data_IF_458700647641
#
_entry.id   IF_458700647641
#
_cell.length_a   1.000
_cell.length_b   1.000
_cell.length_c   1.000
_cell.angle_alpha   90.00
_cell.angle_beta   90.00
_cell.angle_gamma   90.00
#
_symmetry.space_group_name_H-M   'P 1'
#
loop_
_entity.id
_entity.type
_entity.pdbx_description
1 polymer ?
#
# COMPACT_ATOMS: atom_id res chain seq x y z
N UNK A 1 11.03 -11.21 44.57
CA UNK A 1 10.86 -10.34 44.67
C UNK A 1 10.86 -9.62 42.68
N UNK A 2 9.72 -9.91 42.71
CA UNK A 2 9.15 -9.43 41.29
C UNK A 2 8.48 -7.91 40.94
N UNK A 3 8.90 -6.96 40.85
CA UNK A 3 8.44 -5.77 40.86
C UNK A 3 7.13 -6.36 39.44
N UNK A 4 5.69 -5.74 39.50
CA UNK A 4 4.51 -5.68 38.87
C UNK A 4 5.06 -4.43 38.60
N UNK A 5 5.50 -4.01 36.87
CA UNK A 5 5.56 -2.66 36.01
C UNK A 5 3.66 -2.55 36.04
N UNK A 6 3.35 -1.66 36.88
CA UNK A 6 2.62 -0.83 36.76
C UNK A 6 2.14 0.48 35.41
N UNK A 7 1.76 -0.30 34.45
CA UNK A 7 1.16 0.57 33.25
C UNK A 7 0.60 0.98 33.49
N UNK A 8 0.86 2.22 33.42
CA UNK A 8 -0.70 3.61 33.32
C UNK A 8 -0.78 3.61 32.01
N UNK A 9 -2.23 3.10 31.57
CA UNK A 9 -3.13 3.04 30.20
C UNK A 9 -3.77 4.96 30.04
N UNK A 10 -2.25 5.19 29.82
CA UNK A 10 -2.89 6.69 28.90
C UNK A 10 -3.25 6.17 27.59
N UNK A 11 -4.44 5.99 27.18
CA UNK A 11 -5.24 6.51 26.51
C UNK A 11 -5.43 7.89 25.81
N UNK A 12 -4.39 8.22 25.41
CA UNK A 12 -4.88 9.90 24.79
C UNK A 12 -6.01 9.42 23.57
N UNK A 13 -6.83 10.55 23.44
CA UNK A 13 -8.04 10.55 22.40
C UNK A 13 -6.89 10.86 20.88
N UNK A 14 -7.42 9.72 20.24
CA UNK A 14 -6.92 9.88 18.74
C UNK A 14 -5.72 10.52 18.05
N UNK A 15 -4.82 9.43 17.74
CA UNK A 15 -3.82 9.43 17.63
C UNK A 15 -3.11 7.80 17.54
N UNK A 16 -3.00 7.10 16.27
CA UNK A 16 -2.57 5.60 16.58
C UNK A 16 -3.46 4.81 16.14
N UNK A 17 -4.06 4.62 14.43
CA UNK A 17 -4.24 3.04 13.78
C UNK A 17 -3.86 3.35 13.03
N UNK A 18 -2.04 4.16 12.55
CA UNK A 18 -0.98 3.50 12.14
C UNK A 18 -0.30 2.40 12.68
N UNK A 19 -0.02 1.26 11.89
CA UNK A 19 0.07 0.32 12.68
C UNK A 19 0.15 -0.33 13.86
N UNK A 20 -0.66 -1.28 14.58
CA UNK A 20 -0.43 -2.27 15.47
C UNK A 20 -0.43 -3.88 14.58
N UNK A 21 0.57 -4.18 13.93
CA UNK A 21 0.89 -6.00 13.38
C UNK A 21 2.06 -5.85 13.84
N UNK A 22 3.28 -5.38 14.76
CA UNK A 22 4.36 -5.41 14.85
C UNK A 22 4.49 -6.28 16.36
N UNK A 23 3.88 -6.22 16.91
CA UNK A 23 3.99 -7.08 18.69
C UNK A 23 2.46 -8.44 18.38
N UNK A 24 3.31 -9.53 18.46
CA UNK A 24 2.46 -10.39 18.91
C UNK A 24 1.53 -10.55 20.26
N UNK A 25 0.78 -9.55 20.70
CA UNK A 25 0.42 -9.04 21.70
C UNK A 25 -1.15 -9.91 21.90
N UNK A 26 -1.21 -11.25 22.13
CA UNK A 26 -2.74 -11.75 22.66
C UNK A 26 -3.29 -10.76 22.30
N UNK A 27 -4.74 -10.99 21.26
CA UNK A 27 -6.26 -9.99 21.22
C UNK A 27 -6.74 -10.49 22.87
N UNK A 28 -6.61 -9.59 23.71
CA UNK A 28 -6.63 -9.81 25.17
C UNK A 28 -8.52 -9.32 25.29
N UNK A 29 -9.18 -10.16 25.00
CA UNK A 29 -10.71 -10.24 25.33
C UNK A 29 -10.86 -10.02 26.76
N UNK A 30 -11.59 -8.76 27.06
CA UNK A 30 -11.74 -8.66 28.53
C UNK A 30 -13.40 -8.45 28.82
N UNK A 31 -13.23 -8.99 29.87
CA UNK A 31 -14.85 -9.38 30.18
C UNK A 31 -15.39 -7.67 30.58
N UNK A 32 -16.54 -7.37 30.07
CA UNK A 32 -16.97 -5.96 30.29
C UNK A 32 -18.37 -6.55 31.00
N UNK A 33 -19.07 -5.47 31.20
CA UNK A 33 -20.36 -5.17 31.28
C UNK A 33 -21.14 -3.92 31.06
N UNK A 34 -22.40 -4.56 30.07
CA UNK A 34 -23.29 -3.94 29.28
C UNK A 34 -23.83 -2.68 29.85
N UNK A 35 -23.70 -1.45 29.82
CA UNK A 35 -24.25 -0.23 30.70
C UNK A 35 -25.74 -0.78 30.64
N UNK A 36 -26.38 -1.15 30.19
CA UNK A 36 -27.89 -0.78 29.93
C UNK A 36 -28.08 -2.26 29.52
N UNK A 37 -28.70 -3.00 30.67
CA UNK A 37 -29.46 -4.39 31.10
C UNK A 37 -28.23 -5.02 32.14
N UNK A 38 -26.97 -4.73 32.12
CA UNK A 38 -26.27 -5.31 33.06
C UNK A 38 -25.66 -6.53 32.67
N UNK A 39 -25.74 -7.53 31.25
CA UNK A 39 -25.23 -8.80 30.24
C UNK A 39 -23.73 -8.61 30.91
N UNK A 40 -22.93 -9.80 31.08
CA UNK A 40 -21.68 -9.76 31.47
C UNK A 40 -20.97 -10.51 29.83
N UNK A 41 -20.21 -10.28 29.34
CA UNK A 41 -19.68 -10.41 27.88
C UNK A 41 -18.12 -10.40 27.94
N UNK A 42 -17.90 -11.00 26.81
CA UNK A 42 -15.92 -10.93 26.64
C UNK A 42 -16.45 -9.82 25.16
N UNK A 43 -15.52 -8.97 24.40
CA UNK A 43 -15.17 -8.75 23.41
C UNK A 43 -13.62 -7.84 23.14
N UNK A 44 -13.73 -7.74 21.80
CA UNK A 44 -12.37 -7.13 21.56
C UNK A 44 -12.67 -5.50 21.22
N UNK A 45 -12.03 -4.78 21.52
CA UNK A 45 -11.50 -3.27 20.93
C UNK A 45 -13.19 -2.75 20.71
N UNK A 46 -12.99 -1.66 21.24
CA UNK A 46 -14.95 -0.98 20.85
C UNK A 46 -15.88 -1.94 21.62
N UNK A 47 -16.58 -2.11 22.64
CA UNK A 47 -17.24 -3.19 22.73
C UNK A 47 -18.39 -3.17 22.16
N UNK A 48 -19.22 -4.36 21.50
CA UNK A 48 -20.68 -3.81 21.91
C UNK A 48 -21.64 -5.19 22.67
N UNK A 49 -22.35 -4.81 23.24
CA UNK A 49 -23.67 -5.06 24.20
C UNK A 49 -23.92 -6.57 22.98
N UNK A 50 -24.13 -7.34 23.51
CA UNK A 50 -24.48 -9.08 22.83
C UNK A 50 -26.27 -8.75 22.62
N UNK A 51 -27.13 -8.01 23.76
CA UNK A 51 -28.52 -8.08 23.02
C UNK A 51 -28.96 -6.70 22.96
N UNK A 52 -28.57 -5.88 23.30
CA UNK A 52 -29.16 -4.88 22.94
C UNK A 52 -28.60 -3.77 21.73
N UNK A 53 -27.18 -4.53 21.18
CA UNK A 53 -26.69 -3.79 20.35
C UNK A 53 -25.63 -2.40 20.65
N UNK A 54 -25.65 -1.92 22.04
CA UNK A 54 -24.91 -1.09 22.33
C UNK A 54 -23.95 -0.75 22.47
N UNK A 55 -23.56 0.19 21.61
CA UNK A 55 -21.77 -0.23 21.62
C UNK A 55 -21.00 0.94 22.53
N UNK A 56 -20.08 0.35 23.10
CA UNK A 56 -19.42 1.27 24.30
C UNK A 56 -17.83 1.51 24.07
N UNK A 57 -18.75 3.18 23.52
CA UNK A 57 -17.66 4.26 22.62
C UNK A 57 -16.47 5.07 23.94
N UNK A 58 -17.10 4.74 24.92
CA UNK A 58 -16.40 5.36 26.27
C UNK A 58 -16.01 4.42 27.54
N UNK A 59 -15.93 4.46 28.77
CA UNK A 59 -15.19 3.68 29.95
C UNK A 59 -16.51 3.85 30.87
N UNK A 60 -17.33 5.43 31.06
CA UNK A 60 -18.38 5.13 31.90
C UNK A 60 -19.12 6.05 31.34
N UNK A 61 -20.52 5.94 31.98
CA UNK A 61 -21.66 6.63 31.39
C UNK A 61 -22.19 7.31 33.06
N UNK A 62 -23.02 8.13 32.92
CA UNK A 62 -23.80 8.77 33.69
C UNK A 62 -24.85 8.51 33.89
N UNK A 63 -25.93 8.04 34.94
CA UNK A 63 -26.75 7.81 34.76
C UNK A 63 -27.83 8.38 33.50
N UNK A 64 -27.76 9.76 33.86
CA UNK A 64 -28.49 10.45 32.64
C UNK A 64 -28.22 10.12 31.52
N UNK A 65 -27.05 10.33 31.22
CA UNK A 65 -26.74 9.62 29.99
C UNK A 65 -27.18 8.13 29.41
N UNK A 66 -27.51 7.36 30.16
CA UNK A 66 -27.92 5.71 30.34
C UNK A 66 -29.35 5.87 29.91
N UNK A 67 -30.18 6.89 30.80
CA UNK A 67 -31.31 6.58 30.56
C UNK A 67 -32.11 7.30 29.21
N UNK A 68 -31.31 8.39 28.94
CA UNK A 68 -31.14 8.52 27.49
C UNK A 68 -30.90 7.65 26.10
N UNK A 69 -29.72 7.01 26.39
CA UNK A 69 -29.29 6.32 25.45
C UNK A 69 -30.26 4.62 25.51
N UNK A 70 -30.66 4.73 26.33
CA UNK A 70 -31.89 3.64 26.69
C UNK A 70 -33.00 3.86 25.61
N UNK A 71 -33.78 5.13 25.76
CA UNK A 71 -34.58 5.51 25.15
C UNK A 71 -34.21 5.19 23.62
N UNK A 72 -32.98 5.53 23.09
CA UNK A 72 -32.41 5.74 21.65
C UNK A 72 -32.43 3.55 21.30
N UNK A 73 -31.60 3.30 22.48
CA UNK A 73 -31.46 1.65 21.03
C UNK A 73 -32.93 0.89 21.59
N UNK A 74 -33.58 1.50 22.12
CA UNK A 74 -35.39 0.99 22.35
C UNK A 74 -35.96 1.33 21.14
N UNK A 75 -34.92 2.40 20.11
CA UNK A 75 -36.27 3.03 19.40
C UNK A 75 -36.42 2.16 18.61
N UNK A 76 -37.62 1.92 17.52
CA UNK A 76 -37.66 1.31 16.03
C UNK A 76 -37.14 1.41 15.56
N UNK A 77 -36.26 2.46 15.30
CA UNK A 77 -35.02 2.80 14.02
C UNK A 77 -33.62 2.25 14.80
N UNK A 78 -33.27 2.21 15.78
CA UNK A 78 -32.33 1.63 16.11
C UNK A 78 -32.36 -0.20 15.91
N UNK A 79 -33.56 -0.68 16.57
CA UNK A 79 -33.77 -1.94 17.07
C UNK A 79 -33.51 -2.49 15.47
N UNK A 80 -34.33 -2.03 13.92
CA UNK A 80 -34.16 -2.34 13.21
C UNK A 80 -33.10 -2.72 12.07
N UNK A 81 -31.82 -2.13 12.86
CA UNK A 81 -30.78 -2.53 12.16
C UNK A 81 -30.16 -3.68 11.98
N UNK A 82 -29.46 -4.32 10.98
CA UNK A 82 -29.91 -5.60 10.80
C UNK A 82 -28.40 -5.72 11.42
N UNK A 83 -28.95 -7.30 11.90
CA UNK A 83 -27.88 -7.96 12.99
C UNK A 83 -26.45 -8.27 12.13
N UNK A 84 -26.43 -8.19 11.13
CA UNK A 84 -25.25 -8.86 10.99
C UNK A 84 -24.42 -7.48 10.22
N UNK A 85 -24.28 -6.26 10.77
CA UNK A 85 -24.02 -4.79 10.41
C UNK A 85 -22.93 -5.44 11.52
N UNK A 86 -21.75 -4.57 11.43
CA UNK A 86 -20.77 -4.44 12.11
C UNK A 86 -20.95 -3.14 13.13
N UNK A 87 -20.16 -3.24 14.11
CA UNK A 87 -20.30 -3.09 15.75
C UNK A 87 -20.48 -0.46 15.15
N UNK A 88 -19.55 -0.38 13.91
CA UNK A 88 -19.25 1.24 14.29
C UNK A 88 -20.16 1.57 13.24
N UNK A 89 -21.40 0.53 12.04
CA UNK A 89 -22.21 0.99 12.00
C UNK A 89 -23.16 1.26 12.77
N UNK A 90 -23.32 0.26 14.13
CA UNK A 90 -24.26 0.54 14.95
C UNK A 90 -24.32 2.05 15.91
N UNK A 91 -22.64 2.00 15.85
CA UNK A 91 -21.97 3.26 16.31
C UNK A 91 -22.50 4.53 15.93
N UNK A 92 -22.37 4.67 14.33
CA UNK A 92 -22.71 5.68 13.64
C UNK A 92 -24.14 5.98 13.52
N UNK A 93 -25.31 5.21 13.70
CA UNK A 93 -26.52 5.03 13.47
C UNK A 93 -26.82 5.64 14.99
N UNK A 94 -26.37 5.27 16.31
CA UNK A 94 -26.46 5.62 17.74
C UNK A 94 -26.26 7.15 17.47
N UNK A 95 -25.35 7.74 17.20
CA UNK A 95 -24.50 9.17 17.08
C UNK A 95 -26.01 9.79 15.85
N UNK A 96 -26.41 9.29 15.02
CA UNK A 96 -27.05 10.27 14.46
C UNK A 96 -28.25 10.50 15.13
N UNK A 97 -29.27 9.39 15.81
CA UNK A 97 -29.87 9.51 16.43
C UNK A 97 -29.78 10.28 18.15
N UNK A 98 -28.80 10.31 18.47
CA UNK A 98 -28.15 10.98 19.38
C UNK A 98 -28.47 12.20 19.08
N UNK A 99 -28.22 13.21 17.75
CA UNK A 99 -28.36 14.65 17.11
C UNK A 99 -27.42 15.24 17.71
N UNK A 100 -26.42 15.15 18.80
CA UNK A 100 -25.37 15.89 19.60
C UNK A 100 -24.18 15.81 19.13
N UNK A 101 -23.72 15.06 17.67
CA UNK A 101 -22.47 14.90 17.82
C UNK A 101 -22.14 15.62 15.95
N UNK A 102 -20.57 15.86 16.21
CA UNK A 102 -20.22 16.59 15.26
C UNK A 102 -20.10 15.89 13.67
N UNK A 103 -20.69 16.75 12.47
CA UNK A 103 -20.53 16.13 11.47
C UNK A 103 -19.39 15.07 10.99
N UNK A 104 -17.91 16.06 12.19
CA UNK A 104 -16.62 15.46 11.93
C UNK A 104 -16.52 13.89 12.48
N UNK A 105 -17.09 13.78 13.48
CA UNK A 105 -17.48 12.47 14.31
C UNK A 105 -18.24 10.97 13.89
N UNK A 106 -19.30 12.01 13.27
CA UNK A 106 -20.09 10.65 12.55
C UNK A 106 -19.78 10.55 11.12
N UNK A 107 -18.73 11.32 10.31
CA UNK A 107 -18.49 11.06 9.13
C UNK A 107 -17.38 10.03 8.77
N UNK A 108 -16.27 10.15 10.62
CA UNK A 108 -15.17 9.53 10.79
C UNK A 108 -15.79 7.68 11.06
N UNK A 109 -16.80 7.64 12.10
CA UNK A 109 -17.37 6.48 12.35
C UNK A 109 -17.92 6.00 11.02
N UNK A 110 -18.73 6.74 10.18
CA UNK A 110 -19.27 5.83 9.19
C UNK A 110 -17.74 5.41 8.19
N UNK A 111 -17.09 6.16 8.14
CA UNK A 111 -15.65 5.57 7.27
C UNK A 111 -14.88 4.32 7.89
N UNK A 112 -14.87 4.35 9.06
CA UNK A 112 -14.55 3.25 9.77
C UNK A 112 -15.18 1.97 9.94
N UNK A 113 -16.61 1.89 9.77
CA UNK A 113 -17.96 1.03 9.69
C UNK A 113 -17.48 0.89 8.29
N UNK A 114 -17.25 1.53 7.13
CA UNK A 114 -16.70 1.10 5.64
C UNK A 114 -15.82 0.32 5.30
N UNK A 115 -14.73 0.62 5.89
CA UNK A 115 -13.30 0.02 6.22
C UNK A 115 -12.90 -1.27 7.14
N UNK A 116 -14.12 -1.04 8.16
CA UNK A 116 -14.31 -2.88 8.94
C UNK A 116 -14.94 -3.58 8.26
N UNK A 117 -14.09 -4.88 8.73
CA UNK A 117 -15.12 -6.10 7.95
C UNK A 117 -16.88 -5.90 8.51
N UNK A 118 -17.47 -6.54 7.20
CA UNK A 118 -18.79 -6.52 7.50
C UNK A 118 -19.55 -7.31 6.07
N UNK A 119 -20.39 -8.58 6.88
CA UNK A 119 -21.19 -9.63 6.20
C UNK A 119 -22.35 -8.76 5.55
N UNK A 120 -22.99 -7.36 5.43
CA UNK A 120 -23.93 -6.71 4.79
C UNK A 120 -23.75 -5.74 3.85
N UNK A 121 -23.32 -5.99 3.11
CA UNK A 121 -23.13 -5.13 1.50
C UNK A 121 -23.71 -3.79 1.69
N UNK A 122 -25.65 -3.97 2.10
CA UNK A 122 -26.03 -2.76 2.30
C UNK A 122 -25.55 -1.57 3.18
N UNK A 123 -25.45 -2.27 4.38
CA UNK A 123 -25.12 -1.42 5.71
C UNK A 123 -23.80 -0.73 5.24
N UNK A 124 -22.96 -1.89 4.67
CA UNK A 124 -21.32 -1.69 4.08
C UNK A 124 -21.84 0.30 3.08
N UNK A 125 -22.38 -0.36 1.84
CA UNK A 125 -22.57 0.94 0.67
C UNK A 125 -23.53 2.05 1.36
N UNK A 126 -24.51 2.06 2.45
CA UNK A 126 -25.04 3.19 3.46
C UNK A 126 -23.82 3.73 4.28
N UNK A 127 -23.03 2.87 4.61
CA UNK A 127 -21.68 3.74 5.35
C UNK A 127 -21.11 4.62 4.93
N UNK A 128 -20.22 4.00 3.32
CA UNK A 128 -19.54 4.68 2.13
C UNK A 128 -20.56 6.14 1.89
N UNK A 129 -21.75 6.19 1.67
CA UNK A 129 -22.79 7.19 1.68
C UNK A 129 -22.46 8.32 2.40
N UNK A 130 -22.91 7.77 3.83
CA UNK A 130 -22.94 8.58 4.75
C UNK A 130 -22.20 9.20 5.06
N UNK A 131 -21.11 8.70 5.34
CA UNK A 131 -19.28 8.88 5.47
C UNK A 131 -18.74 10.16 4.40
N UNK A 132 -19.30 10.30 3.24
CA UNK A 132 -19.15 10.74 2.50
C UNK A 132 -19.88 12.68 2.48
N UNK A 133 -20.80 12.38 2.78
CA UNK A 133 -21.93 12.82 3.45
C UNK A 133 -21.73 13.71 4.36
N UNK A 134 -21.24 13.25 5.66
CA UNK A 134 -20.82 14.03 7.09
C UNK A 134 -19.64 14.69 6.62
N UNK A 135 -18.49 13.84 5.97
CA UNK A 135 -16.89 14.49 5.52
C UNK A 135 -17.05 15.26 4.80
N UNK A 136 -18.03 15.49 3.77
CA UNK A 136 -18.19 16.79 3.11
C UNK A 136 -18.16 18.21 3.72
N UNK A 137 -19.44 18.08 4.72
CA UNK A 137 -19.62 19.31 5.51
C UNK A 137 -18.35 19.60 6.36
N UNK A 138 -17.50 18.77 6.52
CA UNK A 138 -16.42 18.67 8.13
C UNK A 138 -15.17 19.19 7.49
N UNK A 139 -15.14 19.05 6.28
CA UNK A 139 -13.73 18.94 5.56
C UNK A 139 -12.45 20.23 5.69
N UNK A 140 -13.75 21.61 5.54
CA UNK A 140 -13.28 22.59 6.05
C UNK A 140 -11.67 22.97 5.44
N UNK A 141 -10.70 23.14 6.40
CA UNK A 141 -9.34 22.93 6.22
C UNK A 141 -8.48 21.60 7.20
N UNK A 142 -9.30 20.61 7.63
CA UNK A 142 -8.28 19.58 8.24
C UNK A 142 -8.47 18.65 7.72
N UNK A 143 -6.86 18.90 7.45
CA UNK A 143 -6.06 17.56 5.99
C UNK A 143 -6.40 16.25 6.68
N UNK A 144 -6.92 15.78 7.99
CA UNK A 144 -6.87 14.33 8.25
C UNK A 144 -8.30 13.62 7.50
N UNK A 145 -9.39 14.86 7.66
CA UNK A 145 -10.72 14.32 6.92
C UNK A 145 -10.58 14.66 5.47
N UNK A 146 -9.80 14.84 5.03
CA UNK A 146 -9.85 15.36 3.36
C UNK A 146 -9.13 13.96 2.69
N UNK A 147 -8.10 13.07 3.62
CA UNK A 147 -7.63 11.97 3.05
C UNK A 147 -8.43 10.94 3.39
N UNK A 148 -9.45 10.74 4.11
CA UNK A 148 -10.41 9.85 4.55
C UNK A 148 -11.55 10.21 3.45
N UNK A 149 -12.28 11.11 3.32
CA UNK A 149 -13.06 11.70 2.07
C UNK A 149 -12.54 11.48 1.07
N UNK A 150 -11.21 11.89 0.54
CA UNK A 150 -10.59 11.37 -1.12
C UNK A 150 -10.51 9.69 -1.00
N UNK A 151 -10.61 8.81 -0.14
CA UNK A 151 -10.35 7.83 0.33
C UNK A 151 -12.14 7.03 -0.06
N UNK A 152 -12.67 7.76 0.27
CA UNK A 152 -14.32 7.54 0.12
C UNK A 152 -14.54 7.62 -1.16
N UNK A 153 -14.37 8.53 -2.00
CA UNK A 153 -14.60 9.14 -3.45
C UNK A 153 -13.78 7.97 -4.19
N UNK A 154 -12.52 7.64 -3.95
CA UNK A 154 -12.18 6.43 -4.51
C UNK A 154 -13.09 5.22 -4.89
N UNK A 155 -13.60 5.41 -3.61
CA UNK A 155 -13.79 3.80 -3.45
C UNK A 155 -15.75 3.65 -3.71
N UNK A 156 -15.95 5.20 -3.79
CA UNK A 156 -17.38 5.78 -4.35
C UNK A 156 -17.17 5.65 -6.18
N UNK A 157 -16.06 5.34 -6.89
CA UNK A 157 -15.36 5.69 -8.41
C UNK A 157 -15.98 7.49 -7.91
N UNK A 158 -15.98 8.37 -7.59
CA UNK A 158 -16.31 9.31 -7.49
C UNK A 158 -14.71 10.38 -7.93
N UNK A 159 -13.98 9.94 -8.89
CA UNK A 159 -13.14 10.29 -9.02
C UNK A 159 -12.50 11.72 -9.84
N UNK A 160 -13.68 12.20 -10.13
CA UNK A 160 -13.63 14.26 -10.33
C UNK A 160 -13.48 14.67 -9.05
N UNK A 161 -14.53 14.45 -7.87
CA UNK A 161 -14.42 15.11 -6.65
C UNK A 161 -12.97 14.52 -5.55
N UNK A 162 -12.69 13.37 -6.14
CA UNK A 162 -11.18 12.80 -5.43
C UNK A 162 -10.04 14.00 -5.92
N UNK A 163 -9.98 14.21 -7.41
CA UNK A 163 -8.87 14.79 -8.01
C UNK A 163 -9.16 16.39 -7.41
N UNK A 164 -10.66 16.76 -7.81
CA UNK A 164 -10.70 18.48 -7.28
C UNK A 164 -10.22 18.33 -5.77
N UNK A 165 -10.40 17.58 -4.95
CA UNK A 165 -10.22 17.74 -3.36
C UNK A 165 -8.47 17.43 -3.13
N UNK A 166 -8.17 16.68 -3.92
CA UNK A 166 -6.29 16.76 -4.04
C UNK A 166 -5.91 17.82 -4.45
N UNK A 167 -6.19 18.60 -5.62
CA UNK A 167 -5.30 19.50 -6.20
C UNK A 167 -5.60 20.37 -5.79
N UNK A 168 -6.69 20.79 -4.79
CA UNK A 168 -6.81 21.97 -3.68
C UNK A 168 -6.05 22.02 -2.94
N UNK A 169 -5.58 20.74 -2.20
CA UNK A 169 -5.17 20.55 -1.06
C UNK A 169 -3.69 19.90 -0.78
N UNK A 170 -3.60 18.91 -1.88
CA UNK A 170 -2.21 18.26 -1.98
C UNK A 170 -0.74 19.30 -2.01
N UNK A 171 -1.06 20.44 -2.25
CA UNK A 171 0.19 21.63 -2.24
C UNK A 171 0.52 21.73 -1.52
N UNK A 172 -0.05 21.11 0.09
CA UNK A 172 0.24 21.32 1.21
C UNK A 172 1.69 19.68 1.68
N UNK A 173 1.54 18.85 0.70
CA UNK A 173 2.33 17.72 0.87
C UNK A 173 1.95 16.88 -0.25
N UNK A 174 2.99 16.75 -1.44
CA UNK A 174 3.18 16.69 -2.74
C UNK A 174 3.97 15.07 -2.62
N UNK A 175 3.76 14.46 -1.89
CA UNK A 175 4.86 13.11 -1.99
C UNK A 175 3.58 12.33 -1.27
N UNK A 176 2.81 12.76 -0.44
CA UNK A 176 1.71 12.05 0.36
C UNK A 176 0.39 11.79 -0.76
N UNK A 177 0.23 13.19 -1.90
CA UNK A 177 -0.73 12.56 -2.52
C UNK A 177 0.21 12.22 -4.06
N UNK A 178 0.80 11.91 -3.86
CA UNK A 178 1.83 11.49 -5.26
C UNK A 178 1.79 9.90 -5.14
N UNK A 179 1.34 9.41 -3.48
CA UNK A 179 1.53 8.26 -3.18
C UNK A 179 0.42 7.68 -2.66
N UNK A 180 -0.82 8.71 -2.49
CA UNK A 180 -2.09 8.43 -2.77
C UNK A 180 -2.40 7.98 -4.29
N UNK A 181 -2.07 8.44 -5.28
CA UNK A 181 -2.67 8.47 -6.69
C UNK A 181 -1.73 7.04 -7.35
N UNK A 182 -0.35 6.83 -6.42
CA UNK A 182 0.30 5.67 -7.00
C UNK A 182 -0.22 4.73 -6.32
N UNK A 183 -0.83 5.11 -5.42
CA UNK A 183 -1.19 3.37 -4.70
C UNK A 183 -2.70 3.00 -5.44
N UNK A 184 -3.15 4.42 -5.99
CA UNK A 184 -4.45 3.61 -6.79
C UNK A 184 -4.42 2.96 -7.48
N UNK A 185 -3.77 3.75 -8.47
CA UNK A 185 -3.32 3.05 -9.74
C UNK A 185 -2.89 1.91 -9.70
N UNK A 186 -2.62 1.40 -8.39
CA UNK A 186 -2.31 -0.40 -7.59
C UNK A 186 -0.87 -1.15 -9.09
N UNK A 187 0.29 0.02 -8.90
CA UNK A 187 1.61 -0.28 -9.60
C UNK A 187 2.19 -0.64 -8.91
N UNK A 188 1.76 -1.48 -7.43
CA UNK A 188 3.08 -2.35 -6.75
C UNK A 188 2.18 -3.80 -6.81
N UNK A 189 2.98 -4.96 -7.62
CA UNK A 189 2.70 -6.31 -6.78
C UNK A 189 3.04 -6.07 -5.37
N UNK A 190 2.64 -5.61 -4.71
CA UNK A 190 3.11 -5.30 -3.35
C UNK A 190 3.59 -7.17 -2.68
N UNK A 191 4.57 -7.59 -2.49
CA UNK A 191 4.96 -8.42 -1.23
C UNK A 191 4.29 -8.39 -0.41
N UNK A 192 3.09 -8.92 -0.09
CA UNK A 192 2.13 -8.42 1.55
C UNK A 192 1.94 -7.78 2.17
N UNK A 193 1.77 -6.62 1.33
CA UNK A 193 1.63 -5.24 1.99
C UNK A 193 0.03 -4.65 1.85
N UNK A 194 -1.09 -5.09 2.21
CA UNK A 194 -2.14 -3.97 2.63
C UNK A 194 -2.31 -3.23 0.78
N UNK A 195 -3.75 -3.84 0.44
CA UNK A 195 -4.05 -3.03 -0.39
C UNK A 195 -4.88 -2.12 0.16
N UNK A 196 -4.17 -0.86 -0.30
CA UNK A 196 -4.94 0.61 0.53
C UNK A 196 -6.24 1.05 0.09
N UNK A 197 -6.98 0.19 -1.50
CA UNK A 197 -8.16 0.14 -2.25
C UNK A 197 -8.56 -0.64 -2.21
N UNK A 198 -9.87 -1.22 -1.94
CA UNK A 198 -10.20 -2.61 -2.61
C UNK A 198 -10.63 -3.09 -3.66
N UNK A 199 -10.75 -1.52 -4.70
CA UNK A 199 -11.63 -2.07 -6.18
C UNK A 199 -10.19 -1.56 -6.97
N UNK A 200 -10.20 -1.98 -8.23
CA UNK A 200 -8.98 -1.65 -9.34
C UNK A 200 -9.56 -1.10 -10.30
N UNK A 201 -9.29 -0.03 -10.78
CA UNK A 201 -9.86 1.37 -11.64
C UNK A 201 -9.72 -0.17 -13.23
N UNK A 202 -11.11 0.02 -12.97
CA UNK A 202 -11.03 -1.41 -14.93
C UNK A 202 -10.97 0.11 -15.79
N UNK A 203 -11.50 1.13 -15.65
CA UNK A 203 -11.55 2.40 -17.08
C UNK A 203 -9.74 3.03 -17.06
N UNK A 204 -9.35 2.28 -18.69
CA UNK A 204 -8.51 2.75 -18.63
C UNK A 204 -8.54 4.65 -19.17
N UNK A 205 -9.29 4.96 -19.20
CA UNK A 205 -9.10 6.58 -19.61
C UNK A 205 -9.06 7.17 -17.98
N UNK A 206 -10.13 6.52 -16.86
CA UNK A 206 -10.06 6.98 -15.22
C UNK A 206 -8.17 6.89 -15.18
N UNK A 207 -7.80 5.28 -15.50
CA UNK A 207 -6.67 4.74 -15.50
C UNK A 207 -5.26 5.85 -15.53
N UNK A 208 -5.20 6.05 -16.57
CA UNK A 208 -4.68 7.27 -17.29
C UNK A 208 -4.56 8.05 -17.01
N UNK A 209 -5.50 9.23 -16.58
CA UNK A 209 -5.89 9.87 -15.99
C UNK A 209 -5.01 10.10 -13.93
N UNK A 210 -5.44 8.86 -13.70
CA UNK A 210 -4.75 8.44 -11.95
C UNK A 210 -3.19 8.19 -11.98
N UNK A 211 -2.74 7.80 -13.12
CA UNK A 211 -1.34 7.57 -13.50
C UNK A 211 -0.55 8.98 -13.76
N UNK A 212 -1.62 9.75 -14.63
CA UNK A 212 -0.74 10.81 -14.85
C UNK A 212 -0.50 12.10 -13.21
N UNK A 213 -2.06 12.26 -12.75
CA UNK A 213 -2.17 13.15 -11.88
C UNK A 213 -0.68 12.56 -10.83
N UNK A 214 -0.45 10.82 -10.48
CA UNK A 214 0.61 10.23 -9.44
C UNK A 214 2.22 11.37 -10.20
N UNK A 215 2.30 10.91 -11.56
CA UNK A 215 3.51 11.47 -12.18
C UNK A 215 3.73 13.04 -11.70
N UNK A 216 2.51 13.76 -12.43
CA UNK A 216 2.88 15.43 -12.03
C UNK A 216 3.23 15.60 -10.37
N UNK A 217 2.23 14.92 -9.51
CA UNK A 217 2.23 15.22 -8.13
C UNK A 217 3.79 14.75 -7.50
N UNK A 218 4.56 13.56 -7.97
CA UNK A 218 5.57 13.00 -7.91
C UNK A 218 6.47 14.03 -8.55
N UNK A 219 6.81 14.42 -9.62
CA UNK A 219 7.81 15.85 -10.38
C UNK A 219 7.68 16.42 -9.63
N UNK A 220 6.70 17.13 -8.95
CA UNK A 220 6.32 18.47 -8.20
C UNK A 220 7.12 18.07 -6.64
N UNK A 221 7.38 16.93 -6.06
CA UNK A 221 7.73 16.81 -4.69
C UNK A 221 9.26 16.83 -4.85
N UNK A 222 9.95 15.81 -5.98
CA UNK A 222 11.07 16.12 -5.98
C UNK A 222 11.50 16.64 -6.76
N UNK A 223 10.92 18.09 -7.43
CA UNK A 223 11.36 19.30 -8.03
C UNK A 223 11.89 20.61 -6.11
N UNK A 224 10.80 20.12 -5.53
CA UNK A 224 10.88 20.61 -4.08
C UNK A 224 11.90 20.09 -3.21
N UNK A 225 12.31 18.92 -3.61
CA UNK A 225 13.48 18.38 -2.94
C UNK A 225 14.70 18.93 -3.33
N UNK A 226 14.58 19.12 -4.44
CA UNK A 226 16.18 19.97 -5.60
C UNK A 226 16.10 20.84 -4.75
N UNK A 227 15.56 21.63 -4.74
CA UNK A 227 15.38 23.77 -4.48
C UNK A 227 15.73 23.51 -2.80
N UNK A 228 15.81 21.95 -1.76
CA UNK A 228 16.20 21.90 -0.62
C UNK A 228 18.14 20.87 -0.60
N UNK A 229 18.33 20.95 -2.06
CA UNK A 229 19.48 20.47 -2.08
C UNK A 229 19.24 18.72 -1.46
N UNK A 230 18.41 18.20 -1.41
CA UNK A 230 17.97 16.71 -1.80
C UNK A 230 18.34 16.20 -3.14
N UNK A 231 18.99 15.12 -3.05
CA UNK A 231 19.67 14.38 -4.26
C UNK A 231 18.25 13.59 -4.15
N UNK A 232 17.82 12.71 -5.64
CA UNK A 232 16.81 11.98 -5.89
C UNK A 232 17.06 10.70 -5.32
N UNK A 233 15.81 10.04 -4.70
CA UNK A 233 16.11 8.29 -4.15
C UNK A 233 15.72 7.67 -5.30
N UNK A 234 16.46 6.32 -5.59
CA UNK A 234 16.18 5.21 -5.56
C UNK A 234 14.50 4.84 -6.01
N UNK A 235 14.17 5.26 -5.25
CA UNK A 235 11.92 5.31 -5.01
C UNK A 235 11.77 5.90 -5.90
N UNK A 236 11.88 7.28 -5.63
CA UNK A 236 11.16 8.21 -6.58
C UNK A 236 11.73 8.43 -8.06
N UNK A 237 12.71 8.03 -8.33
CA UNK A 237 14.07 7.32 -9.88
C UNK A 237 12.75 6.60 -10.56
N UNK A 238 12.27 4.82 -9.61
CA UNK A 238 12.22 4.04 -10.43
C UNK A 238 10.41 3.76 -10.42
N UNK A 239 9.47 4.80 -9.60
CA UNK A 239 8.06 5.25 -9.59
C UNK A 239 7.86 6.00 -10.52
N UNK A 240 8.67 7.39 -11.09
CA UNK A 240 8.65 7.36 -12.32
C UNK A 240 8.43 7.16 -13.61
N UNK A 241 9.51 5.95 -13.76
CA UNK A 241 9.90 5.19 -15.14
C UNK A 241 8.43 4.06 -14.95
N UNK A 242 8.16 3.82 -13.76
CA UNK A 242 6.83 2.90 -13.82
C UNK A 242 5.56 3.63 -13.92
N UNK A 243 5.49 4.99 -14.01
CA UNK A 243 4.06 5.64 -14.36
C UNK A 243 4.54 5.99 -16.09
N UNK A 244 5.87 6.36 -16.42
CA UNK A 244 5.97 6.21 -17.86
C UNK A 244 5.58 5.09 -18.88
N UNK A 245 5.70 4.34 -18.02
CA UNK A 245 5.83 2.91 -18.64
C UNK A 245 3.94 2.36 -18.91
N UNK A 246 3.49 2.94 -17.56
CA UNK A 246 2.04 2.64 -17.68
C UNK A 246 1.35 3.86 -18.52
N UNK A 247 1.58 4.63 -18.95
CA UNK A 247 1.78 6.05 -19.89
C UNK A 247 2.34 5.48 -21.39
N UNK A 248 2.54 4.27 -21.51
CA UNK A 248 3.58 4.28 -22.66
C UNK A 248 4.61 4.95 -22.95
N UNK A 249 5.08 5.39 -22.39
CA UNK A 249 5.58 6.92 -22.38
C UNK A 249 7.61 6.44 -22.25
N UNK A 250 8.08 5.64 -23.28
CA UNK A 250 9.04 5.13 -23.32
C UNK A 250 10.43 5.67 -23.55
N UNK A 251 10.10 6.12 -24.31
CA UNK A 251 11.47 7.60 -24.34
C UNK A 251 12.14 8.67 -23.42
N UNK A 252 10.70 8.78 -22.51
CA UNK A 252 10.75 9.33 -21.47
C UNK A 252 11.50 8.46 -20.53
N UNK A 253 11.30 7.39 -20.17
CA UNK A 253 11.81 6.18 -19.46
C UNK A 253 13.64 6.64 -19.86
N UNK A 254 13.45 6.01 -21.08
CA UNK A 254 15.49 6.14 -21.16
C UNK A 254 15.89 7.56 -21.35
N UNK A 255 15.32 8.60 -21.20
CA UNK A 255 15.50 10.05 -21.20
C UNK A 255 15.76 10.00 -19.22
N UNK A 256 15.10 9.82 -18.92
CA UNK A 256 15.11 9.80 -17.19
C UNK A 256 15.77 8.99 -16.40
N UNK A 257 16.45 7.63 -17.57
CA UNK A 257 17.33 7.07 -16.68
C UNK A 257 19.32 7.52 -17.10
N UNK A 258 19.19 8.17 -18.75
CA UNK A 258 20.20 8.62 -19.36
C UNK A 258 20.92 9.73 -18.25
N UNK A 259 19.71 10.52 -17.42
CA UNK A 259 20.50 11.15 -16.50
C UNK A 259 20.46 10.78 -14.73
N UNK A 260 20.12 9.44 -14.85
CA UNK A 260 20.08 9.06 -13.13
C UNK A 260 21.73 9.41 -13.28
N UNK A 261 22.03 8.81 -11.49
CA UNK A 261 23.27 8.91 -11.08
C UNK A 261 23.29 7.40 -10.93
N UNK A 262 25.12 6.65 -11.55
CA UNK A 262 25.23 5.80 -12.10
C UNK A 262 24.68 4.51 -10.83
N UNK A 263 25.00 5.38 -9.46
CA UNK A 263 24.77 4.05 -8.44
C UNK A 263 23.30 3.45 -8.74
N UNK A 264 22.30 3.83 -9.87
CA UNK A 264 21.24 3.70 -9.36
C UNK A 264 21.10 2.51 -10.86
N UNK A 265 22.08 2.47 -11.37
CA UNK A 265 22.66 1.58 -12.95
C UNK A 265 21.97 -0.33 -12.33
N UNK A 266 21.92 -0.81 -11.53
CA UNK A 266 21.80 -1.84 -11.23
C UNK A 266 20.57 -2.58 -11.01
N UNK A 267 19.33 -1.04 -10.43
CA UNK A 267 17.98 -1.26 -10.62
C UNK A 267 17.11 -0.56 -11.59
N UNK A 268 18.15 -0.16 -12.27
CA UNK A 268 17.49 0.79 -13.63
C UNK A 268 17.70 -1.11 -14.78
N UNK A 269 19.01 -1.83 -14.66
CA UNK A 269 18.93 -3.06 -15.07
C UNK A 269 17.47 -3.57 -15.12
N UNK A 270 17.57 -4.17 -13.89
CA UNK A 270 16.05 -4.81 -13.02
C UNK A 270 15.17 -4.26 -13.70
N UNK A 271 14.69 -2.81 -13.40
CA UNK A 271 13.64 -2.47 -13.92
C UNK A 271 13.12 -2.48 -15.49
N UNK A 272 14.37 -2.55 -16.35
CA UNK A 272 14.18 -3.49 -17.50
C UNK A 272 13.63 -4.47 -17.96
N UNK A 273 14.52 -5.38 -17.11
CA UNK A 273 13.89 -7.08 -17.36
C UNK A 273 12.73 -7.63 -16.85
N UNK A 274 12.11 -6.35 -15.73
CA UNK A 274 11.05 -6.54 -15.12
C UNK A 274 10.97 -7.89 -14.15
N UNK A 275 12.20 -8.28 -13.72
CA UNK A 275 12.77 -8.74 -12.10
C UNK A 275 13.08 -8.17 -10.98
N UNK A 276 12.75 -9.14 -10.22
CA UNK A 276 13.55 -8.52 -8.67
C UNK A 276 14.92 -9.14 -8.52
N UNK A 277 15.57 -8.46 -8.29
CA UNK A 277 16.48 -8.72 -7.55
C UNK A 277 17.49 -10.07 -7.38
N UNK A 278 16.43 -10.34 -6.12
CA UNK A 278 16.04 -12.01 -5.36
C UNK A 278 15.74 -13.20 -6.46
N UNK A 279 15.40 -12.66 -7.35
CA UNK A 279 14.46 -14.06 -8.13
C UNK A 279 14.85 -13.55 -9.40
N UNK A 280 15.91 -13.67 -10.02
CA UNK A 280 16.53 -13.46 -11.62
C UNK A 280 15.40 -14.88 -12.26
N UNK A 281 15.63 -14.95 -13.31
CA UNK A 281 14.64 -15.35 -14.44
C UNK A 281 12.93 -15.98 -13.58
N UNK A 282 12.65 -14.71 -12.78
CA UNK A 282 10.87 -14.65 -12.62
C UNK A 282 10.66 -12.88 -13.06
N UNK A 283 9.39 -12.87 -13.55
CA UNK A 283 9.17 -11.59 -14.05
C UNK A 283 7.96 -11.32 -13.02
N UNK A 284 7.59 -9.65 -13.09
CA UNK A 284 6.99 -9.13 -12.06
C UNK A 284 5.52 -9.14 -12.99
N UNK A 285 5.65 -9.47 -14.33
CA UNK A 285 4.63 -9.41 -14.95
C UNK A 285 4.67 -10.96 -15.94
N UNK A 286 4.29 -11.84 -15.73
CA UNK A 286 4.34 -12.67 -17.22
C UNK A 286 3.90 -12.41 -18.76
N UNK A 287 2.68 -12.16 -18.32
CA UNK A 287 1.75 -11.67 -19.37
C UNK A 287 2.55 -10.03 -19.78
N UNK A 288 3.05 -9.16 -19.47
CA UNK A 288 3.95 -8.14 -20.12
C UNK A 288 5.70 -8.49 -20.05
N UNK A 289 6.34 -9.33 -20.86
CA UNK A 289 7.43 -9.72 -20.59
C UNK A 289 8.70 -8.49 -21.40
N UNK A 290 9.37 -8.21 -20.60
CA UNK A 290 10.64 -7.06 -21.22
C UNK A 290 10.58 -7.03 -23.13
N UNK A 291 10.65 -6.64 -23.78
CA UNK A 291 11.14 -6.48 -24.96
C UNK A 291 12.09 -7.21 -25.15
N UNK A 292 12.87 -6.82 -26.83
CA UNK A 292 13.99 -7.68 -27.14
C UNK A 292 14.91 -6.00 -26.78
N UNK A 293 14.15 -4.59 -27.27
CA UNK A 293 14.91 -3.71 -26.90
C UNK A 293 14.99 -3.06 -25.43
N UNK A 294 14.53 -3.93 -24.62
CA UNK A 294 14.05 -3.61 -23.01
C UNK A 294 15.43 -3.69 -22.57
N UNK A 295 15.58 -5.33 -23.27
CA UNK A 295 16.50 -5.84 -22.87
C UNK A 295 18.07 -5.51 -22.79
N UNK A 296 17.97 -5.16 -24.18
CA UNK A 296 19.65 -4.62 -24.67
C UNK A 296 19.77 -3.31 -23.75
N UNK A 297 18.26 -2.50 -23.70
CA UNK A 297 18.62 -1.32 -22.90
C UNK A 297 19.09 -1.57 -21.32
N UNK A 298 18.60 -2.77 -20.97
CA UNK A 298 19.36 -3.53 -19.68
C UNK A 298 19.96 -4.00 -19.68
N UNK A 299 21.19 -4.49 -20.97
CA UNK A 299 22.30 -5.03 -21.04
C UNK A 299 23.79 -3.59 -21.00
N UNK A 300 22.86 -2.35 -21.52
CA UNK A 300 23.65 -1.38 -22.10
C UNK A 300 24.16 -1.07 -20.31
N UNK A 301 23.09 -1.14 -19.28
CA UNK A 301 23.88 -0.20 -18.07
C UNK A 301 24.01 -1.51 -17.02
N UNK A 302 24.17 -2.83 -17.33
CA UNK A 302 24.81 -4.00 -16.68
C UNK A 302 25.93 -3.75 -17.20
N UNK A 303 26.78 -3.46 -18.11
CA UNK A 303 27.62 -3.04 -18.82
C UNK A 303 28.52 -1.81 -18.25
N UNK A 304 28.04 -0.93 -18.22
CA UNK A 304 28.25 0.15 -17.94
C UNK A 304 28.61 -0.06 -15.82
N UNK A 305 28.09 -0.42 -15.23
CA UNK A 305 28.27 -0.90 -13.95
C UNK A 305 29.39 -2.10 -13.52
N UNK A 306 29.52 -2.54 -14.56
CA UNK A 306 30.57 -3.56 -14.46
C UNK A 306 32.22 -3.10 -14.58
N UNK A 307 31.61 -2.17 -15.52
CA UNK A 307 32.97 -1.38 -16.12
C UNK A 307 33.85 -0.97 -14.78
N UNK A 308 32.52 0.11 -13.88
CA UNK A 308 33.42 0.84 -12.88
C UNK A 308 33.72 -0.02 -11.79
N UNK A 309 32.92 -1.51 -11.37
CA UNK A 309 33.51 -2.34 -10.46
C UNK A 309 34.27 -3.24 -10.91
N UNK A 310 35.24 -2.62 -12.23
CA UNK A 310 36.44 -3.67 -12.42
C UNK A 310 37.58 -3.61 -11.60
N UNK A 311 37.60 -2.58 -10.66
CA UNK A 311 38.54 -2.44 -9.62
C UNK A 311 38.12 -3.29 -7.99
N UNK A 312 36.61 -3.18 -8.00
CA UNK A 312 36.19 -3.52 -6.91
C UNK A 312 35.94 -5.23 -6.33
N UNK A 313 36.39 -6.12 -5.99
CA UNK A 313 36.20 -7.35 -6.12
C UNK A 313 35.02 -7.88 -4.64
N UNK A 314 34.09 -7.09 -4.84
CA UNK A 314 32.93 -7.46 -3.91
C UNK A 314 31.89 -8.12 -4.55
N UNK A 315 30.84 -9.27 -3.78
CA UNK A 315 29.74 -9.59 -4.42
C UNK A 315 28.99 -8.67 -4.57
N UNK A 316 28.38 -7.45 -5.19
CA UNK A 316 27.80 -6.40 -6.24
C UNK A 316 28.49 -6.84 -7.81
N UNK A 317 29.32 -6.91 -8.05
CA UNK A 317 29.48 -8.05 -9.25
C UNK A 317 29.25 -8.80 -9.61
N UNK A 318 29.20 -10.21 -8.59
CA UNK A 318 28.58 -11.49 -8.83
C UNK A 318 27.17 -10.68 -9.44
N UNK A 319 26.67 -10.00 -8.26
CA UNK A 319 24.56 -9.50 -8.68
C UNK A 319 24.60 -9.30 -10.13
N UNK A 320 25.37 -8.42 -10.61
CA UNK A 320 25.49 -7.44 -11.70
C UNK A 320 25.88 -8.70 -13.27
N UNK A 321 26.64 -9.62 -12.95
CA UNK A 321 27.40 -10.63 -13.76
C UNK A 321 25.62 -11.46 -13.97
N UNK A 322 25.48 -11.98 -13.28
CA UNK A 322 23.96 -12.72 -12.60
C UNK A 322 22.84 -12.03 -13.68
N UNK A 323 22.88 -10.62 -13.84
CA UNK A 323 21.47 -10.03 -14.21
C UNK A 323 22.19 -9.82 -16.11
N UNK A 324 23.24 -9.94 -15.96
CA UNK A 324 24.23 -9.74 -17.63
C UNK A 324 23.63 -11.00 -18.22
N UNK A 325 24.18 -12.23 -17.71
CA UNK A 325 23.83 -13.62 -17.64
C UNK A 325 22.44 -14.04 -18.14
N UNK A 326 21.10 -13.40 -17.57
CA UNK A 326 20.19 -13.96 -17.38
C UNK A 326 19.33 -13.24 -18.37
N UNK A 327 19.70 -11.39 -18.85
CA UNK A 327 19.85 -11.09 -20.15
C UNK A 327 20.44 -11.63 -21.44
N UNK A 328 21.15 -12.01 -21.41
CA UNK A 328 21.67 -12.46 -22.72
C UNK A 328 20.92 -14.06 -22.94
N UNK A 329 20.85 -14.65 -21.50
CA UNK A 329 19.48 -15.66 -21.84
C UNK A 329 18.48 -15.38 -22.54
N UNK A 330 17.47 -14.43 -21.92
CA UNK A 330 16.34 -14.12 -22.72
C UNK A 330 16.38 -13.30 -23.96
N UNK A 331 17.61 -13.08 -24.29
CA UNK A 331 17.50 -12.65 -25.61
C UNK A 331 18.20 -13.92 -26.39
N UNK A 332 18.62 -15.26 -25.69
CA UNK A 332 18.28 -16.53 -26.63
C UNK A 332 20.45 -16.65 -26.81
N UNK A 333 21.09 -15.39 -26.67
CA UNK A 333 22.54 -15.29 -27.18
C UNK A 333 23.10 -16.64 -25.81
N UNK A 334 22.97 -17.98 -25.86
CA UNK A 334 23.28 -18.30 -24.75
C UNK A 334 24.85 -19.02 -24.33
N UNK A 335 25.50 -18.64 -25.51
CA UNK A 335 27.02 -19.08 -25.55
C UNK A 335 27.83 -17.60 -24.76
N UNK A 336 27.28 -16.45 -24.96
CA UNK A 336 27.58 -14.98 -23.89
C UNK A 336 26.81 -15.27 -22.83
N UNK A 337 25.78 -15.46 -22.16
CA UNK A 337 25.50 -16.13 -21.11
C UNK A 337 26.73 -17.18 -21.03
N UNK A 338 26.53 -17.76 -20.92
CA UNK A 338 27.39 -19.19 -20.66
C UNK A 338 28.99 -18.31 -20.35
N UNK A 339 29.71 -17.64 -20.73
CA UNK A 339 30.89 -16.39 -21.08
C UNK A 339 30.57 -15.89 -19.54
N UNK A 340 29.58 -15.16 -19.80
CA UNK A 340 29.84 -14.39 -18.80
C UNK A 340 29.34 -15.33 -17.26
N UNK A 341 28.65 -16.57 -17.33
CA UNK A 341 28.78 -17.11 -16.45
C UNK A 341 30.33 -17.91 -15.49
N UNK A 342 31.14 -18.06 -17.02
CA UNK A 342 32.21 -18.89 -16.34
C UNK A 342 33.32 -17.54 -15.56
N UNK A 343 32.61 -16.13 -15.64
CA UNK A 343 33.56 -15.20 -15.19
C UNK A 343 33.44 -15.60 -13.42
N UNK A 344 32.07 -15.76 -12.75
CA UNK A 344 31.41 -15.71 -11.66
C UNK A 344 32.08 -17.23 -11.07
N UNK A 345 33.37 -17.05 -10.17
CA UNK A 345 34.07 -17.79 -9.48
C UNK A 345 33.02 -18.79 -8.21
N UNK A 346 32.76 -19.88 -8.67
CA UNK A 346 32.12 -21.03 -7.73
C UNK A 346 32.47 -20.56 -6.31
N UNK A 347 33.83 -20.19 -5.46
CA UNK A 347 34.21 -19.89 -4.41
C UNK A 347 33.74 -18.83 -4.04
N UNK A 348 33.18 -18.04 -5.08
CA UNK A 348 32.81 -15.91 -4.67
C UNK A 348 31.72 -15.92 -4.57
N UNK A 349 30.64 -17.19 -5.04
CA UNK A 349 29.29 -17.27 -5.13
C UNK A 349 28.92 -17.18 -3.55
N UNK A 350 28.19 -15.78 -2.97
CA UNK A 350 27.82 -16.22 -1.47
C UNK A 350 26.12 -17.02 -1.74
N UNK A 351 25.84 -17.60 -0.25
CA UNK A 351 24.28 -18.62 -0.51
C UNK A 351 23.41 -17.86 -1.07
N UNK A 352 23.45 -16.62 -1.04
CA UNK A 352 22.36 -15.31 -1.26
C UNK A 352 22.31 -15.64 -3.25
N UNK A 353 23.09 -15.65 -3.79
CA UNK A 353 23.37 -15.83 -5.01
C UNK A 353 23.36 -17.41 -5.55
N UNK A 354 23.61 -18.58 -4.89
CA UNK A 354 24.30 -19.90 -5.24
C UNK A 354 22.85 -20.08 -6.10
N UNK A 355 21.56 -20.41 -5.75
CA UNK A 355 20.17 -20.65 -6.44
C UNK A 355 20.60 -20.13 -7.59
N UNK A 356 20.40 -18.74 -7.80
CA UNK A 356 20.40 -17.65 -8.86
C UNK A 356 21.22 -18.39 -9.93
N UNK A 357 22.64 -18.41 -9.57
CA UNK A 357 23.35 -19.51 -10.47
C UNK A 357 23.29 -19.94 -11.03
N UNK A 358 23.05 -21.47 -10.34
CA UNK A 358 22.56 -22.67 -10.48
C UNK A 358 21.17 -22.88 -11.40
N UNK A 359 20.41 -21.91 -11.30
CA UNK A 359 19.12 -21.69 -11.66
C UNK A 359 18.75 -21.32 -13.43
N UNK A 360 20.33 -20.18 -13.61
CA UNK A 360 20.50 -19.48 -14.84
C UNK A 360 20.99 -20.60 -15.50
N UNK A 361 22.50 -20.90 -15.04
CA UNK A 361 23.12 -21.86 -15.60
C UNK A 361 22.48 -23.18 -16.33
N UNK A 362 21.39 -24.11 -15.43
CA UNK A 362 20.68 -24.66 -16.00
C UNK A 362 20.07 -24.50 -17.26
N UNK A 363 18.96 -23.16 -17.04
CA UNK A 363 18.57 -22.69 -18.33
C UNK A 363 19.32 -22.66 -19.46
N UNK A 364 20.53 -21.80 -19.04
CA UNK A 364 21.53 -21.74 -20.33
C UNK A 364 21.97 -23.22 -21.06
N UNK A 365 22.22 -23.87 -20.31
CA UNK A 365 22.16 -25.31 -20.67
C UNK A 365 21.32 -25.86 -21.61
N UNK A 366 20.27 -25.87 -20.67
CA UNK A 366 18.59 -26.34 -21.72
C UNK A 366 18.60 -25.35 -22.83
N UNK A 367 18.98 -24.58 -23.15
CA UNK A 367 18.58 -22.93 -24.54
C UNK A 367 17.00 -23.00 -23.68
N UNK A 368 16.96 -22.52 -22.68
CA UNK A 368 15.80 -21.82 -22.05
C UNK A 368 15.43 -20.44 -22.40
N UNK A 369 14.94 -19.83 -22.99
CA UNK A 369 14.18 -18.18 -22.97
C UNK A 369 13.54 -18.17 -21.75
N UNK A 370 12.65 -18.94 -21.52
CA UNK A 370 11.11 -18.53 -20.97
C UNK A 370 11.51 -18.16 -19.22
N UNK A 371 10.49 -17.24 -18.75
CA UNK A 371 10.71 -17.01 -17.66
C UNK A 371 9.06 -16.93 -16.83
N UNK A 372 9.12 -17.15 -15.05
CA UNK A 372 7.96 -17.98 -14.61
C UNK A 372 7.52 -16.32 -14.07
N UNK A 373 6.81 -16.23 -13.63
CA UNK A 373 5.81 -15.16 -12.86
C UNK A 373 6.39 -15.19 -11.19
N UNK A 374 6.92 -14.39 -11.23
CA UNK A 374 7.04 -14.13 -9.65
C UNK A 374 6.04 -13.87 -9.13
N UNK A 375 6.19 -14.87 -7.91
CA UNK A 375 4.63 -15.21 -6.92
C UNK A 375 5.86 -14.84 -5.45
N UNK A 376 5.56 -13.17 -4.82
CA UNK A 376 6.26 -13.19 -3.26
C UNK A 376 5.63 -13.99 -2.63
N UNK A 377 6.34 -14.89 -2.27
CA UNK A 377 6.33 -15.59 -0.37
C UNK A 377 5.39 -14.82 0.29
N UNK A 378 3.75 -15.29 0.65
CA UNK A 378 3.19 -14.84 1.44
C UNK A 378 3.80 -14.82 3.02
N UNK A 379 4.40 -14.16 3.27
CA UNK A 379 4.37 -14.71 4.79
C UNK A 379 3.35 -14.55 5.50
N UNK A 380 3.00 -15.93 5.78
CA UNK A 380 2.28 -15.86 6.74
C UNK A 380 2.64 -15.65 8.40
N UNK A 381 1.81 -14.79 8.60
CA UNK A 381 2.14 -14.36 9.99
C UNK A 381 1.19 -14.76 11.27
#
# INVERSE_FOLDING_TARGET
MKEKLKLNRVILGGLLLGSLSTFSVPLVRTEQVCPIGGERFEDLDVPQCPTNKFVMFKKKFTAEELEKYEKIISSKEYREIPGNSNKYYYLAKFYELLGEVSDKTLGKTYFDSYHYYSENEKTKMESLQQGISYLEKAVKRDNEIMWDLAKLYSEAEEYIKMNKLLEKTGRRDFGKTAEFYYNLANLEISDGGYTLFKKEIKDKNIKEIIVTKALEFLQKEINEDRKKGKEIEEVQLLRQAKLYRELGKRDEIDALFAKADKKFGKAISLFYIDEPETSLGKVYNKDKISSERELEQALVYADKIISELKNNKSGEMTGVLLIKAEIHRRLGQFSEAEKVLSEISSKKINEMYEFQFENIRRKVKLKDKGVFQYIPLQIMY
#
